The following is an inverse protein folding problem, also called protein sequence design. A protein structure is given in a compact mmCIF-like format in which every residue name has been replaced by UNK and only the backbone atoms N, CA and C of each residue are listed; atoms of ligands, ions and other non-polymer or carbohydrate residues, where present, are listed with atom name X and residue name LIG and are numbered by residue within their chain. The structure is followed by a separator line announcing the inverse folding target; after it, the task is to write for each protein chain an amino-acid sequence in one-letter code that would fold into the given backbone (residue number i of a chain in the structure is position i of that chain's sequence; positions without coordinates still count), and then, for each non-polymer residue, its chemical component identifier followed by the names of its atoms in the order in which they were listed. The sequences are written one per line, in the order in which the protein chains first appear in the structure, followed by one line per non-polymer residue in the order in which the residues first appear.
data_IF_980984782329
#
_entry.id   IF_980984782329
#
_cell.length_a   1.000
_cell.length_b   1.000
_cell.length_c   1.000
_cell.angle_alpha   90.00
_cell.angle_beta   90.00
_cell.angle_gamma   90.00
#
_symmetry.space_group_name_H-M   'P 1'
#
loop_
_entity.id
_entity.type
_entity.pdbx_description
1 polymer ?
#
# COMPACT_ATOMS: atom_id res chain seq x y z
N UNK A 1 20.64 26.68 -5.28
CA UNK A 1 19.76 26.06 -4.27
C UNK A 1 18.62 26.01 -4.65
N UNK A 2 17.86 24.56 -4.70
CA UNK A 2 16.26 24.41 -4.92
C UNK A 2 16.06 24.61 -3.73
N UNK A 3 14.70 25.46 -3.48
CA UNK A 3 13.97 25.64 -2.06
C UNK A 3 14.15 24.62 -1.20
N UNK A 4 14.70 24.41 0.25
CA UNK A 4 14.08 23.55 0.95
C UNK A 4 13.25 22.65 1.53
N UNK A 5 12.12 23.73 1.13
CA UNK A 5 10.72 22.91 1.10
C UNK A 5 10.33 22.57 -0.02
N UNK A 6 10.74 22.44 -1.32
CA UNK A 6 10.41 21.50 -2.67
C UNK A 6 10.74 20.04 -2.45
N UNK A 7 11.90 20.14 -1.70
CA UNK A 7 12.46 18.36 -1.97
C UNK A 7 11.57 17.87 -0.95
N UNK A 8 11.34 18.04 0.45
CA UNK A 8 10.47 17.15 1.23
C UNK A 8 9.24 16.94 0.96
N UNK A 9 8.71 18.27 -0.14
CA UNK A 9 7.12 18.20 -0.54
C UNK A 9 6.63 16.89 -1.11
N UNK A 10 7.79 16.29 -2.55
CA UNK A 10 8.02 16.34 -3.72
C UNK A 10 8.17 14.41 -2.67
N UNK A 11 8.92 13.96 -1.72
CA UNK A 11 9.40 12.77 -0.94
C UNK A 11 7.80 12.07 -0.63
N UNK A 12 7.53 12.99 -0.01
CA UNK A 12 6.00 12.80 0.76
C UNK A 12 5.35 12.29 -0.04
N UNK A 13 5.27 13.14 -1.16
CA UNK A 13 4.22 12.54 -2.37
C UNK A 13 4.36 11.70 -2.95
N UNK A 14 5.38 11.52 -3.09
CA UNK A 14 5.89 9.97 -3.61
C UNK A 14 6.02 8.79 -3.00
N UNK A 15 6.29 8.76 -1.74
CA UNK A 15 6.01 7.99 -1.01
C UNK A 15 4.24 7.59 -0.68
N UNK A 16 3.41 8.50 -0.81
CA UNK A 16 1.99 7.99 -0.66
C UNK A 16 1.75 7.66 -2.65
N UNK A 17 2.05 8.01 -3.58
CA UNK A 17 1.60 7.79 -4.43
C UNK A 17 2.02 6.05 -5.06
N UNK A 18 3.28 5.53 -4.47
CA UNK A 18 3.26 4.66 -5.08
C UNK A 18 2.05 3.55 -4.67
N UNK A 19 2.52 3.16 -2.96
CA UNK A 19 1.14 2.46 -2.45
C UNK A 19 -0.50 2.51 -2.99
N UNK A 20 -0.31 3.90 -3.68
CA UNK A 20 -1.65 3.66 -4.33
C UNK A 20 -1.84 3.77 -5.25
N UNK A 21 -0.98 3.72 -6.14
CA UNK A 21 -0.54 3.08 -7.53
C UNK A 21 -0.84 1.75 -7.31
N UNK A 22 0.01 1.34 -6.69
CA UNK A 22 -0.03 -0.42 -6.16
C UNK A 22 -1.55 -1.15 -5.95
N UNK A 23 -2.15 -0.41 -5.27
CA UNK A 23 -3.95 -0.54 -4.83
C UNK A 23 -4.41 -1.00 -6.03
N UNK A 24 -4.23 0.30 -6.83
CA UNK A 24 -4.88 0.48 -8.32
C UNK A 24 -4.74 -0.51 -9.48
N UNK A 25 -3.32 -0.66 -9.19
CA UNK A 25 -3.12 -2.03 -10.14
C UNK A 25 -3.61 -3.35 -9.95
N UNK A 26 -3.12 -3.69 -8.54
CA UNK A 26 -4.14 -4.73 -8.08
C UNK A 26 -5.82 -4.55 -8.51
N UNK A 27 -6.62 -3.29 -8.35
CA UNK A 27 -7.77 -3.23 -8.84
C UNK A 27 -7.87 -3.32 -10.34
N UNK A 28 -7.57 -3.06 -10.60
CA UNK A 28 -7.51 -3.20 -12.69
C UNK A 28 -7.34 -4.57 -12.81
N UNK A 29 -6.50 -5.06 -12.37
CA UNK A 29 -6.07 -6.46 -12.90
C UNK A 29 -7.06 -7.55 -12.50
N UNK A 30 -7.48 -7.16 -11.20
CA UNK A 30 -8.66 -8.02 -10.80
C UNK A 30 -10.17 -7.76 -11.29
N UNK A 31 -10.20 -6.35 -11.98
CA UNK A 31 -11.32 -5.88 -12.86
C UNK A 31 -11.12 -7.01 -13.98
N UNK A 32 -10.13 -6.78 -14.33
CA UNK A 32 -10.00 -7.84 -16.03
C UNK A 32 -9.96 -9.12 -15.99
N UNK A 33 -9.31 -9.72 -14.53
CA UNK A 33 -9.38 -11.47 -14.44
C UNK A 33 -10.61 -11.81 -14.23
N UNK A 34 -11.43 -10.76 -13.42
CA UNK A 34 -12.95 -10.86 -12.93
C UNK A 34 -14.06 -11.09 -14.87
N UNK A 35 -13.42 -10.23 -15.71
CA UNK A 35 -14.18 -10.20 -16.87
C UNK A 35 -14.29 -11.17 -17.71
N UNK A 36 -12.56 -11.61 -17.66
CA UNK A 36 -12.13 -12.69 -18.75
C UNK A 36 -12.35 -14.04 -18.44
N UNK A 37 -12.74 -14.41 -16.80
CA UNK A 37 -12.62 -15.84 -16.55
C UNK A 37 -13.88 -15.57 -15.06
N UNK A 38 -13.30 -16.47 -14.02
CA UNK A 38 -14.29 -16.32 -12.94
C UNK A 38 -13.92 -15.22 -12.15
N UNK A 39 -15.09 -14.60 -12.01
CA UNK A 39 -14.99 -13.61 -10.48
C UNK A 39 -14.15 -13.84 -9.72
N UNK A 40 -13.05 -12.69 -9.31
CA UNK A 40 -12.60 -12.81 -8.44
C UNK A 40 -13.14 -12.47 -6.61
N UNK A 41 -12.40 -13.73 -6.11
CA UNK A 41 -12.98 -12.98 -4.66
C UNK A 41 -12.63 -11.99 -3.97
N UNK A 42 -14.00 -11.07 -3.39
CA UNK A 42 -13.24 -9.77 -3.11
C UNK A 42 -12.18 -9.55 -1.57
N UNK A 43 -12.51 -10.98 -1.09
CA UNK A 43 -11.52 -11.53 0.02
C UNK A 43 -10.54 -11.75 -0.34
N UNK A 44 -10.00 -12.43 -1.41
CA UNK A 44 -8.42 -12.69 -1.84
C UNK A 44 -7.94 -11.07 -3.00
N UNK A 45 -9.09 -10.40 -3.33
CA UNK A 45 -8.21 -9.07 -3.54
C UNK A 45 -7.43 -8.30 -2.53
N UNK A 46 -8.77 -8.36 -1.49
CA UNK A 46 -8.61 -7.40 -0.58
C UNK A 46 -7.10 -7.83 0.29
N UNK A 47 -6.90 -9.40 0.18
CA UNK A 47 -5.61 -9.99 1.01
C UNK A 47 -4.39 -9.21 0.35
N UNK A 48 -4.59 -9.57 -0.81
CA UNK A 48 -3.11 -9.35 -1.74
C UNK A 48 -3.09 -7.84 -1.63
N UNK A 49 -4.02 -6.40 -1.58
CA UNK A 49 -3.99 -5.23 -1.42
C UNK A 49 -3.06 -5.08 0.21
N UNK A 50 -3.55 -6.56 1.23
CA UNK A 50 -3.28 -5.77 2.21
C UNK A 50 -2.02 -6.15 2.25
N UNK A 51 -1.52 -7.24 2.59
CA UNK A 51 0.16 -7.77 1.77
C UNK A 51 1.33 -6.76 1.37
N UNK A 52 0.38 -6.06 -0.23
CA UNK A 52 1.28 -4.86 -1.04
C UNK A 52 1.51 -3.54 0.07
N UNK A 53 0.38 -3.43 1.16
CA UNK A 53 0.56 -2.62 1.89
C UNK A 53 1.82 -3.25 3.39
N UNK A 54 1.88 -3.91 3.59
CA UNK A 54 2.66 -4.89 4.45
C UNK A 54 4.37 -4.77 3.43
N UNK A 55 4.54 -4.88 2.48
CA UNK A 55 5.50 -4.93 1.69
C UNK A 55 5.99 -3.83 1.64
N UNK A 56 5.21 -2.65 1.18
CA UNK A 56 5.28 -1.12 1.09
C UNK A 56 6.11 -0.83 2.59
N UNK A 57 5.25 -1.18 3.37
CA UNK A 57 5.79 -0.55 4.65
C UNK A 57 7.24 -1.38 5.35
N UNK A 58 7.51 -2.02 4.99
CA UNK A 58 8.97 -2.52 5.10
C UNK A 58 9.87 -2.24 3.95
N UNK A 59 9.73 -1.94 3.05
CA UNK A 59 10.56 -1.14 1.98
C UNK A 59 10.44 0.30 2.02
N UNK A 60 9.75 0.49 2.99
CA UNK A 60 10.43 2.37 3.54
C UNK A 60 10.91 2.32 4.67
N UNK A 61 10.58 1.35 5.57
CA UNK A 61 11.22 1.05 6.66
C UNK A 61 12.72 0.31 6.99
N UNK A 62 12.86 -0.42 5.80
CA UNK A 62 14.04 -1.99 5.91
C UNK A 62 14.71 -1.25 4.69
N UNK A 63 14.07 -1.47 3.51
CA UNK A 63 14.98 -1.13 2.38
C UNK A 63 15.91 0.31 2.19
N UNK A 64 14.86 1.53 1.99
CA UNK A 64 15.27 2.46 1.64
C UNK A 64 16.66 3.20 3.08
N UNK A 65 16.11 2.86 3.99
CA UNK A 65 17.70 2.85 5.05
C UNK A 65 18.68 1.97 4.61
N UNK A 66 18.87 0.95 4.03
CA UNK A 66 19.62 -0.01 4.28
C UNK A 66 20.62 0.64 2.72
N UNK A 67 19.56 1.05 1.53
CA UNK A 67 20.60 0.80 0.12
C UNK A 67 20.65 2.46 0.05
N UNK A 68 20.28 3.66 1.05
CA UNK A 68 20.77 5.18 0.65
C UNK A 68 21.55 5.45 2.11
N UNK A 69 23.11 5.89 1.76
CA UNK A 69 24.08 6.24 2.77
C UNK A 69 23.23 7.00 3.87
N UNK A 70 23.83 6.32 4.67
CA UNK A 70 22.97 6.56 6.31
C UNK A 70 23.35 8.20 6.99
N UNK A 71 24.56 8.79 6.15
CA UNK A 71 25.03 10.01 7.22
C UNK A 71 23.86 11.25 7.48
N UNK A 72 22.55 10.61 6.93
CA UNK A 72 21.59 11.99 7.57
C UNK A 72 20.66 11.08 8.49
N UNK A 73 20.72 11.22 9.63
CA UNK A 73 20.29 11.17 10.99
C UNK A 73 18.53 11.89 11.22
N UNK A 74 17.86 11.97 9.84
CA UNK A 74 16.69 12.98 9.92
C UNK A 74 15.92 11.43 9.53
N UNK A 75 15.05 11.31 10.82
CA UNK A 75 13.66 10.83 10.65
C UNK A 75 12.41 11.13 10.23
N UNK A 76 12.81 10.69 8.58
CA UNK A 76 12.22 11.04 7.15
C UNK A 76 10.73 10.90 7.36
N UNK A 77 9.80 11.15 6.66
CA UNK A 77 8.79 10.86 6.41
C UNK A 77 8.33 9.53 6.76
N UNK A 78 9.08 8.48 6.11
CA UNK A 78 8.66 7.20 5.99
C UNK A 78 8.39 6.45 7.15
N UNK A 79 8.36 6.97 8.41
CA UNK A 79 7.99 6.01 9.67
C UNK A 79 6.60 5.80 9.95
N UNK A 80 6.28 7.64 9.69
CA UNK A 80 4.72 7.53 9.73
C UNK A 80 4.01 7.00 8.57
N UNK A 81 4.73 7.24 7.43
CA UNK A 81 4.11 6.67 6.15
C UNK A 81 3.90 5.05 6.35
N UNK A 82 4.45 4.41 6.97
CA UNK A 82 4.86 3.01 6.77
C UNK A 82 3.99 2.44 8.01
N UNK A 83 3.79 3.43 9.13
CA UNK A 83 2.97 3.33 10.29
C UNK A 83 1.54 3.06 9.33
N UNK A 84 1.33 4.10 9.10
CA UNK A 84 -0.21 4.26 8.28
C UNK A 84 -0.57 3.32 7.12
N UNK A 85 0.40 2.75 6.79
CA UNK A 85 0.41 1.62 5.77
C UNK A 85 0.03 0.19 6.31
N UNK A 86 0.72 0.33 7.78
CA UNK A 86 0.19 -1.04 8.70
C UNK A 86 -1.11 -0.98 8.78
N UNK A 87 -1.33 0.15 9.36
CA UNK A 87 -2.83 0.20 10.01
C UNK A 87 -3.74 -0.15 8.35
N UNK A 88 -3.50 0.29 7.63
CA UNK A 88 -4.79 0.04 6.39
C UNK A 88 -4.32 -1.43 5.85
N UNK A 89 -2.84 -2.08 6.44
CA UNK A 89 -3.30 -3.18 5.94
C UNK A 89 -4.17 -4.31 6.41
N UNK A 90 -4.33 -4.08 7.93
CA UNK A 90 -4.81 -4.45 9.48
C UNK A 90 -6.27 -4.14 8.26
N UNK A 91 -6.97 -3.31 8.07
CA UNK A 91 -8.34 -2.53 7.77
C UNK A 91 -8.71 -3.57 6.92
N UNK A 92 -7.73 -3.42 5.38
CA UNK A 92 -7.67 -4.64 4.45
C UNK A 92 -7.69 -6.23 4.83
N UNK A 93 -6.97 -6.31 5.51
CA UNK A 93 -7.29 -7.87 6.45
C UNK A 93 -8.79 -8.12 7.16
N UNK A 94 -9.03 -7.57 7.84
CA UNK A 94 -10.25 -7.23 8.09
C UNK A 94 -11.60 -7.49 7.75
N UNK A 95 -11.32 -6.64 6.66
CA UNK A 95 -12.23 -6.32 5.24
C UNK A 95 -12.44 -7.78 4.44
N UNK A 96 -11.18 -8.50 4.23
CA UNK A 96 -11.02 -9.78 3.50
C UNK A 96 -11.73 -10.70 4.12
N UNK A 97 -11.46 -10.67 5.63
CA UNK A 97 -11.67 -12.04 6.44
C UNK A 97 -13.60 -11.54 6.63
N UNK A 98 -14.16 -10.39 6.79
CA UNK A 98 -15.51 -10.05 6.91
C UNK A 98 -15.94 -10.64 5.39
N UNK A 99 -15.43 -10.32 4.18
CA UNK A 99 -15.94 -10.59 2.89
C UNK A 99 -15.65 -12.33 2.37
N UNK A 100 -15.06 -13.18 2.90
CA UNK A 100 -15.28 -14.55 3.26
C UNK A 100 -16.20 -14.97 4.16
N UNK A 101 -16.71 -14.28 4.87
CA UNK A 101 -17.48 -15.11 5.84
C UNK A 101 -18.90 -14.59 5.48
N UNK A 102 -19.49 -13.31 4.71
CA UNK A 102 -20.61 -12.99 4.65
C UNK A 102 -20.19 -12.09 3.33
N UNK A 103 -20.38 -13.00 2.31
CA UNK A 103 -19.94 -12.55 0.61
C UNK A 103 -21.03 -11.35 0.17
N UNK A 104 -22.26 -12.09 0.53
CA UNK A 104 -23.40 -11.21 0.66
C UNK A 104 -23.71 -9.53 0.60
N UNK A 105 -22.79 -9.41 1.53
CA UNK A 105 -22.52 -7.72 2.38
C UNK A 105 -21.55 -7.30 1.69
N UNK A 106 -20.93 -8.19 0.90
CA UNK A 106 -19.17 -7.55 -0.11
C UNK A 106 -19.44 -7.42 -1.37
N UNK A 107 -21.05 -7.18 -1.71
CA UNK A 107 -21.19 -7.22 -3.27
C UNK A 107 -20.47 -5.62 -3.74
N UNK A 108 -19.65 -5.75 -4.74
CA UNK A 108 -19.72 -5.03 -6.05
C UNK A 108 -20.36 -5.93 -7.20
#
# INVERSE_FOLDING_TARGET
MSHPGSVDIVDFVLLAIYPVGGLFIIEILSRIISRTGKPVPSWLKLSIQGITMVGFAVAYTVFLPFFVNQDTHTAEPHTITAFCLLALAVALFYQARRAKINPEKSLY
#
